data_IF_839997741895
#
_entry.id   IF_839997741895
#
_cell.length_a   1.000
_cell.length_b   1.000
_cell.length_c   1.000
_cell.angle_alpha   90.00
_cell.angle_beta   90.00
_cell.angle_gamma   90.00
#
_symmetry.space_group_name_H-M   'P 1'
#
loop_
_entity.id
_entity.type
_entity.pdbx_description
1 polymer ?
#
# COMPACT_ATOMS: atom_id res chain seq x y z
N UNK A 1 -62.82 -43.96 12.22
CA UNK A 1 -61.52 -44.09 11.72
C UNK A 1 -61.46 -42.24 11.34
N UNK A 2 -60.05 -41.76 11.94
CA UNK A 2 -59.73 -40.69 11.27
C UNK A 2 -58.87 -40.62 10.67
N UNK A 3 -59.14 -40.65 9.03
CA UNK A 3 -57.70 -40.76 8.36
C UNK A 3 -57.69 -39.40 7.52
N UNK A 4 -56.95 -38.76 7.80
CA UNK A 4 -55.76 -37.65 6.93
C UNK A 4 -54.84 -37.91 6.32
N UNK A 5 -55.09 -37.20 5.32
CA UNK A 5 -53.55 -37.89 3.90
C UNK A 5 -53.49 -36.06 3.77
N UNK A 6 -51.97 -36.20 2.88
CA UNK A 6 -51.24 -34.69 2.82
C UNK A 6 -52.44 -34.61 1.74
N UNK A 7 -52.76 -32.79 1.85
CA UNK A 7 -53.35 -32.49 1.02
C UNK A 7 -53.01 -31.01 0.03
N UNK A 8 -52.28 -31.16 -0.92
CA UNK A 8 -51.80 -29.95 -1.77
C UNK A 8 -52.65 -29.03 -2.21
N UNK A 9 -53.42 -27.75 -2.13
CA UNK A 9 -53.78 -27.00 -3.11
C UNK A 9 -52.74 -26.68 -4.14
N UNK A 10 -53.41 -26.10 -5.23
CA UNK A 10 -52.49 -25.59 -6.31
C UNK A 10 -52.03 -24.44 -5.94
N UNK A 11 -53.37 -23.67 -5.40
CA UNK A 11 -53.63 -22.03 -5.38
C UNK A 11 -52.19 -21.74 -4.37
N UNK A 12 -51.85 -22.62 -3.57
CA UNK A 12 -50.60 -22.54 -2.22
C UNK A 12 -49.16 -22.28 -2.72
N UNK A 13 -49.27 -23.02 -4.44
CA UNK A 13 -47.78 -22.97 -4.86
C UNK A 13 -47.90 -22.83 -6.27
N UNK A 14 -49.10 -22.58 -6.83
CA UNK A 14 -49.13 -21.62 -8.38
C UNK A 14 -50.13 -20.58 -8.40
N UNK A 15 -48.99 -19.00 -8.25
CA UNK A 15 -49.89 -17.79 -8.44
C UNK A 15 -50.88 -17.85 -8.98
N UNK A 16 -52.00 -16.83 -8.58
CA UNK A 16 -53.21 -17.12 -9.45
C UNK A 16 -53.01 -16.42 -10.56
N UNK A 17 -52.09 -15.39 -10.52
CA UNK A 17 -51.66 -13.71 -11.12
C UNK A 17 -50.58 -14.24 -11.52
N UNK A 18 -50.42 -14.16 -13.23
CA UNK A 18 -49.34 -14.66 -14.13
C UNK A 18 -47.95 -13.66 -13.62
N UNK A 19 -48.27 -12.05 -12.69
CA UNK A 19 -46.85 -11.13 -12.60
C UNK A 19 -46.28 -11.46 -11.65
N UNK A 20 -47.20 -12.84 -10.73
CA UNK A 20 -46.64 -12.64 -9.11
C UNK A 20 -45.96 -14.08 -8.83
N UNK A 21 -44.61 -14.13 -8.93
CA UNK A 21 -43.76 -15.26 -8.69
C UNK A 21 -44.06 -16.96 -7.69
N UNK A 22 -43.69 -17.56 -8.35
CA UNK A 22 -44.13 -18.67 -7.25
C UNK A 22 -43.22 -19.10 -5.89
N UNK A 23 -44.10 -19.17 -5.19
CA UNK A 23 -43.88 -19.32 -3.39
C UNK A 23 -42.57 -20.66 -3.53
N UNK A 24 -41.48 -20.92 -2.67
CA UNK A 24 -40.53 -21.26 -2.87
C UNK A 24 -40.76 -21.92 -1.06
N UNK A 25 -41.74 -22.69 -0.89
CA UNK A 25 -41.58 -23.31 0.20
C UNK A 25 -40.05 -24.16 0.65
N UNK A 26 -39.74 -24.08 2.07
CA UNK A 26 -37.94 -24.75 1.73
C UNK A 26 -38.10 -25.48 3.81
N UNK A 27 -38.10 -26.79 3.49
CA UNK A 27 -37.71 -27.51 4.62
C UNK A 27 -36.16 -27.51 4.75
N UNK A 28 -35.51 -27.41 6.12
CA UNK A 28 -34.34 -27.70 6.37
C UNK A 28 -33.50 -28.38 6.97
N UNK A 29 -34.28 -29.92 7.03
CA UNK A 29 -34.31 -30.83 7.13
C UNK A 29 -32.84 -31.37 6.49
N UNK A 30 -31.97 -31.90 7.01
CA UNK A 30 -30.61 -32.74 6.76
C UNK A 30 -31.03 -33.91 5.59
N UNK A 31 -31.97 -34.52 6.60
CA UNK A 31 -32.09 -35.75 5.45
C UNK A 31 -32.59 -35.51 3.89
N UNK A 32 -33.38 -34.76 3.89
CA UNK A 32 -33.67 -33.85 2.35
C UNK A 32 -32.08 -33.28 1.79
N UNK A 33 -31.42 -32.50 2.14
CA UNK A 33 -30.73 -32.19 1.78
C UNK A 33 -28.91 -32.78 1.84
N UNK A 34 -29.20 -33.95 1.54
CA UNK A 34 -27.50 -35.02 1.66
C UNK A 34 -26.79 -34.17 0.86
N UNK A 35 -25.07 -34.41 1.52
CA UNK A 35 -24.24 -34.36 0.95
C UNK A 35 -23.65 -33.13 1.31
N UNK A 36 -24.06 -32.09 2.52
CA UNK A 36 -23.62 -30.97 2.69
C UNK A 36 -22.13 -30.46 2.07
N UNK A 37 -21.12 -31.45 2.87
CA UNK A 37 -19.82 -31.13 2.78
C UNK A 37 -19.07 -30.90 1.06
N UNK A 38 -19.96 -31.98 0.54
CA UNK A 38 -19.30 -32.08 -1.36
C UNK A 38 -19.39 -31.31 -2.07
N UNK A 39 -21.23 -30.98 -1.68
CA UNK A 39 -21.63 -29.73 -2.29
C UNK A 39 -21.43 -28.20 -1.90
N UNK A 40 -20.68 -27.75 -0.39
CA UNK A 40 -20.17 -26.99 -0.14
C UNK A 40 -18.23 -26.98 -0.98
N UNK A 41 -17.98 -28.14 -1.11
CA UNK A 41 -16.60 -28.09 -1.46
C UNK A 41 -16.62 -27.87 -2.97
N UNK A 42 -17.95 -28.47 -3.60
CA UNK A 42 -18.17 -27.57 -5.50
C UNK A 42 -18.06 -26.81 -6.16
N UNK A 43 -18.73 -26.00 -4.57
CA UNK A 43 -18.93 -24.52 -4.85
C UNK A 43 -17.94 -23.43 -4.23
N UNK A 44 -16.87 -23.91 -3.33
CA UNK A 44 -15.71 -23.35 -3.14
C UNK A 44 -14.77 -23.20 -4.35
N UNK A 45 -14.69 -24.36 -4.88
CA UNK A 45 -13.97 -25.06 -5.96
C UNK A 45 -14.92 -24.04 -6.99
N UNK A 46 -16.22 -24.12 -7.55
CA UNK A 46 -16.01 -23.32 -8.38
C UNK A 46 -16.05 -21.66 -8.46
N UNK A 47 -16.10 -21.15 -7.00
CA UNK A 47 -15.87 -19.39 -6.20
C UNK A 47 -14.63 -19.41 -6.59
N UNK A 48 -13.44 -20.66 -6.43
CA UNK A 48 -12.09 -19.94 -6.78
C UNK A 48 -12.36 -20.17 -7.94
N UNK A 49 -12.27 -20.90 -9.15
CA UNK A 49 -12.26 -20.93 -10.31
C UNK A 49 -12.72 -19.51 -11.15
N UNK A 50 -14.30 -19.00 -10.66
CA UNK A 50 -14.57 -18.09 -11.31
C UNK A 50 -13.37 -16.73 -10.96
N UNK A 51 -13.52 -16.58 -9.38
CA UNK A 51 -12.39 -15.54 -9.25
C UNK A 51 -10.88 -15.17 -9.91
N UNK A 52 -10.52 -16.66 -10.67
CA UNK A 52 -9.82 -16.53 -11.01
C UNK A 52 -10.13 -16.01 -12.40
N UNK A 53 -10.92 -16.27 -12.76
CA UNK A 53 -11.63 -15.81 -14.51
C UNK A 53 -11.60 -14.59 -14.29
N UNK A 54 -12.45 -14.12 -13.00
CA UNK A 54 -12.56 -12.64 -13.46
C UNK A 54 -11.52 -11.61 -12.75
N UNK A 55 -10.42 -12.11 -12.66
CA UNK A 55 -8.78 -11.54 -12.30
C UNK A 55 -8.72 -10.52 -12.73
N UNK A 56 -9.18 -9.78 -12.93
CA UNK A 56 -8.84 -8.39 -14.24
C UNK A 56 -8.84 -7.08 -12.86
N UNK A 57 -7.08 -7.06 -13.22
CA UNK A 57 -6.97 -5.75 -12.13
C UNK A 57 -6.47 -4.62 -12.74
N UNK A 58 -5.94 -4.54 -13.88
CA UNK A 58 -5.50 -3.12 -14.81
C UNK A 58 -7.30 -3.14 -14.83
N UNK A 59 -7.19 -1.28 -14.35
CA UNK A 59 -8.49 -0.59 -15.29
C UNK A 59 -7.96 0.36 -16.47
N UNK A 60 -6.42 1.18 -15.61
CA UNK A 60 -6.10 2.01 -16.80
C UNK A 60 -4.82 2.70 -16.21
N UNK A 61 -4.14 3.93 -16.96
CA UNK A 61 -3.33 4.45 -17.09
C UNK A 61 -3.85 6.09 -16.53
N UNK A 62 -3.28 7.16 -15.80
CA UNK A 62 -3.64 8.05 -16.11
C UNK A 62 -3.39 9.19 -17.12
N UNK A 63 -3.55 9.68 -17.72
CA UNK A 63 -3.76 10.67 -19.44
C UNK A 63 -2.45 10.27 -19.49
N UNK A 64 -1.66 10.74 -20.28
CA UNK A 64 -0.47 10.38 -21.14
C UNK A 64 0.96 10.54 -20.03
N UNK A 65 1.03 10.03 -18.79
CA UNK A 65 1.80 9.92 -18.02
C UNK A 65 2.78 11.33 -17.95
N UNK A 66 4.06 11.23 -17.48
CA UNK A 66 5.53 11.80 -17.40
C UNK A 66 6.21 11.79 -18.77
N UNK A 67 7.06 12.50 -19.18
CA UNK A 67 8.51 12.23 -20.12
C UNK A 67 9.12 11.65 -19.23
N UNK A 68 9.63 11.52 -17.96
CA UNK A 68 10.45 11.11 -17.20
C UNK A 68 9.90 10.17 -15.97
N UNK A 69 10.52 9.61 -15.91
CA UNK A 69 10.20 8.46 -14.12
C UNK A 69 9.60 9.26 -13.38
N UNK A 70 8.47 8.57 -12.49
CA UNK A 70 7.74 9.06 -11.74
C UNK A 70 8.06 8.42 -10.11
N UNK A 71 8.65 9.47 -9.55
CA UNK A 71 9.40 8.70 -8.11
C UNK A 71 9.01 8.87 -6.82
N UNK A 72 8.24 10.37 -7.17
CA UNK A 72 6.84 10.92 -6.28
C UNK A 72 5.37 10.72 -6.43
N UNK A 73 4.56 9.88 -5.71
CA UNK A 73 3.26 10.44 -5.48
C UNK A 73 2.33 11.01 -4.11
N UNK A 74 1.89 11.37 -4.14
CA UNK A 74 1.09 12.41 -2.88
C UNK A 74 -0.37 12.11 -2.94
N UNK A 75 -1.19 11.15 -2.50
CA UNK A 75 -2.52 11.20 -2.64
C UNK A 75 -2.82 12.39 -1.72
N UNK A 76 -4.09 13.03 -1.89
CA UNK A 76 -4.54 13.69 -0.83
C UNK A 76 -5.38 12.62 0.37
N UNK A 77 -5.20 12.91 1.65
CA UNK A 77 -5.67 12.05 2.92
C UNK A 77 -7.27 12.79 2.70
N UNK A 78 -7.83 13.53 2.36
CA UNK A 78 -9.18 13.95 2.84
C UNK A 78 -10.42 13.86 0.92
N UNK A 79 -9.60 14.06 0.13
CA UNK A 79 -10.24 13.79 -1.12
C UNK A 79 -10.06 12.47 -1.62
N UNK A 80 -10.42 11.78 -1.76
CA UNK A 80 -10.69 10.65 -2.68
C UNK A 80 -10.34 10.64 -4.40
N UNK A 81 -10.60 11.49 -5.25
CA UNK A 81 -10.38 11.52 -6.45
C UNK A 81 -9.02 12.59 -6.74
N UNK A 82 -8.33 13.28 -5.98
CA UNK A 82 -7.15 13.79 -6.21
C UNK A 82 -5.56 13.22 -5.88
N UNK A 83 -5.20 13.06 -6.80
CA UNK A 83 -3.42 12.82 -6.35
C UNK A 83 -2.68 13.55 -7.33
N UNK A 84 -1.60 13.39 -6.75
CA UNK A 84 -0.30 14.43 -7.37
C UNK A 84 0.62 13.54 -7.82
N UNK A 85 1.80 13.56 -8.90
CA UNK A 85 2.72 12.80 -9.04
C UNK A 85 3.95 13.85 -9.10
N UNK A 86 4.74 13.26 -9.08
CA UNK A 86 6.63 14.01 -8.92
C UNK A 86 7.34 13.07 -10.32
N UNK A 87 7.90 13.73 -11.15
CA UNK A 87 9.07 12.96 -12.35
C UNK A 87 10.41 13.85 -12.32
N UNK A 88 10.78 12.09 -12.64
CA UNK A 88 12.45 12.88 -12.54
C UNK A 88 12.79 14.01 -13.75
N UNK A 89 12.18 14.60 -14.49
CA UNK A 89 12.42 16.40 -15.22
C UNK A 89 11.79 17.19 -14.29
N UNK A 90 11.28 16.60 -13.02
CA UNK A 90 11.16 17.93 -11.98
C UNK A 90 9.75 18.54 -12.61
N UNK A 91 9.31 17.84 -12.84
CA UNK A 91 7.39 18.17 -13.32
C UNK A 91 6.81 17.33 -12.44
N UNK A 92 5.96 18.45 -11.65
CA UNK A 92 4.33 17.68 -11.16
C UNK A 92 3.51 18.36 -11.62
N UNK A 93 2.25 16.98 -11.85
CA UNK A 93 0.62 17.11 -12.14
C UNK A 93 0.27 16.56 -10.86
N UNK A 94 -1.04 17.52 -11.12
CA UNK A 94 -2.29 17.33 -10.59
C UNK A 94 -3.24 16.91 -11.08
N UNK A 95 -3.98 15.42 -10.65
CA UNK A 95 -4.71 14.53 -11.39
C UNK A 95 -6.37 14.53 -10.31
N UNK A 96 -6.80 14.56 -11.71
CA UNK A 96 -8.44 13.47 -11.26
C UNK A 96 -9.06 12.29 -11.58
N UNK A 97 -8.75 11.38 -10.46
CA UNK A 97 -9.10 10.21 -11.17
C UNK A 97 -10.61 9.88 -11.11
N UNK A 98 -11.21 10.64 -11.96
CA UNK A 98 -12.72 10.71 -12.13
C UNK A 98 -12.77 10.68 -13.29
N UNK A 99 -12.40 11.72 -14.33
CA UNK A 99 -11.70 11.65 -15.93
C UNK A 99 -10.48 11.20 -15.72
N UNK A 100 -9.62 11.32 -15.16
CA UNK A 100 -8.01 10.22 -15.56
C UNK A 100 -7.35 11.15 -16.34
N UNK A 101 -7.65 12.36 -16.34
CA UNK A 101 -6.93 13.49 -16.74
C UNK A 101 -6.16 14.38 -15.71
N UNK A 102 -5.10 15.06 -16.49
CA UNK A 102 -4.57 16.08 -15.61
C UNK A 102 -5.28 17.24 -15.19
N UNK A 103 -4.81 17.80 -14.56
CA UNK A 103 -5.65 19.30 -14.06
C UNK A 103 -4.57 20.51 -14.08
N UNK A 104 -3.48 20.04 -13.50
CA UNK A 104 -2.34 20.99 -13.58
C UNK A 104 -1.23 20.27 -13.56
N UNK A 105 -0.14 21.42 -14.69
CA UNK A 105 0.78 20.80 -14.90
C UNK A 105 2.15 21.93 -14.34
N UNK A 106 2.81 21.72 -13.57
CA UNK A 106 3.74 22.51 -12.91
C UNK A 106 5.75 22.40 -13.45
N UNK A 107 6.29 22.73 -14.33
CA UNK A 107 7.93 22.84 -14.07
C UNK A 107 8.17 23.13 -12.39
N UNK A 108 8.31 22.17 -11.56
CA UNK A 108 8.53 22.54 -10.45
C UNK A 108 9.96 22.73 -9.94
N UNK A 109 10.66 22.19 -10.76
CA UNK A 109 12.48 22.07 -10.06
C UNK A 109 13.04 21.91 -11.58
N UNK A 110 13.97 22.52 -11.05
CA UNK A 110 15.47 21.73 -12.42
C UNK A 110 15.78 20.56 -12.53
N UNK A 111 16.06 19.90 -11.07
CA UNK A 111 16.40 18.44 -10.63
C UNK A 111 14.77 17.54 -10.33
N UNK A 112 15.54 16.09 -10.16
CA UNK A 112 14.21 15.43 -9.65
C UNK A 112 13.69 15.85 -8.76
N UNK A 113 12.06 15.80 -8.70
CA UNK A 113 11.08 15.84 -7.52
C UNK A 113 11.38 14.67 -6.80
N UNK A 114 12.05 14.73 -5.63
CA UNK A 114 12.11 13.80 -4.68
C UNK A 114 11.00 13.30 -3.36
N UNK A 115 10.61 14.47 -3.16
CA UNK A 115 9.32 14.02 -2.38
C UNK A 115 7.94 15.00 -2.62
N UNK A 116 6.83 14.69 -2.12
CA UNK A 116 5.42 15.36 -3.01
C UNK A 116 4.71 15.00 -1.62
N UNK A 117 3.78 16.03 -1.17
CA UNK A 117 3.05 15.92 -0.28
C UNK A 117 1.74 16.98 -0.58
N UNK A 118 0.84 16.15 -0.41
CA UNK A 118 -0.56 17.20 -0.48
C UNK A 118 -0.66 17.35 1.20
N UNK A 119 -0.82 18.75 1.68
CA UNK A 119 -1.36 19.56 3.08
C UNK A 119 -2.82 19.15 3.36
N UNK A 120 -2.97 19.06 3.92
CA UNK A 120 -4.68 19.51 4.87
C UNK A 120 -5.49 20.08 4.20
N UNK A 121 -5.18 21.78 3.93
CA UNK A 121 -5.43 22.68 3.37
C UNK A 121 -5.39 22.13 2.01
N UNK A 122 -5.49 21.06 1.45
CA UNK A 122 -5.80 21.21 -0.49
C UNK A 122 -4.40 21.68 -0.83
N UNK A 123 -3.24 22.32 -0.36
CA UNK A 123 -2.18 23.09 -0.85
C UNK A 123 -1.09 21.77 -1.14
N UNK A 124 -0.50 22.12 -2.42
CA UNK A 124 0.84 20.83 -2.62
C UNK A 124 2.16 21.72 -2.22
N UNK A 125 2.65 20.57 -1.74
CA UNK A 125 4.22 20.64 -1.12
C UNK A 125 5.10 19.89 -1.74
N UNK A 126 6.13 20.09 -2.90
CA UNK A 126 7.08 19.70 -3.53
C UNK A 126 8.75 20.02 -2.84
N UNK A 127 9.25 19.21 -3.05
CA UNK A 127 10.69 19.29 -2.65
C UNK A 127 11.68 18.56 -3.75
N UNK A 128 12.70 19.05 -4.07
CA UNK A 128 13.76 18.76 -4.78
C UNK A 128 14.98 18.60 -5.02
N UNK A 129 16.00 17.93 -5.49
CA UNK A 129 17.33 18.16 -5.72
C UNK A 129 17.88 19.70 -5.71
N UNK A 130 17.14 20.17 -6.11
CA UNK A 130 17.65 22.05 -6.71
C UNK A 130 17.69 22.66 -5.15
N UNK A 131 17.79 21.99 -3.73
CA UNK A 131 17.75 22.75 -2.53
C UNK A 131 16.77 23.51 -2.46
N UNK A 132 15.77 23.28 -3.35
CA UNK A 132 14.48 24.35 -2.61
C UNK A 132 12.82 23.22 -2.53
N UNK A 133 12.38 23.99 -1.67
CA UNK A 133 10.82 23.36 -0.97
C UNK A 133 10.17 24.48 -2.04
N UNK A 134 8.60 23.85 -2.69
CA UNK A 134 8.19 24.80 -3.13
C UNK A 134 6.48 24.34 -2.77
N UNK A 135 5.71 25.60 -1.99
CA UNK A 135 4.41 25.63 -2.09
C UNK A 135 3.33 26.22 -2.52
N UNK A 136 2.76 24.90 -3.72
CA UNK A 136 1.56 25.32 -4.52
C UNK A 136 0.44 25.75 -4.42
N UNK A 137 -0.18 26.28 -4.61
CA UNK A 137 -2.02 26.68 -4.54
C UNK A 137 -2.73 25.67 -5.48
N UNK A 138 -3.30 24.77 -5.46
CA UNK A 138 -4.08 24.10 -6.29
C UNK A 138 -5.84 23.89 -5.92
N UNK A 139 -6.61 24.62 -7.05
CA UNK A 139 -8.06 25.16 -6.45
C UNK A 139 -8.74 23.40 -6.92
N UNK A 140 -9.32 23.02 -5.94
CA UNK A 140 -10.34 21.89 -5.63
C UNK A 140 -11.54 22.94 -6.41
N UNK A 141 -12.07 22.14 -7.63
CA UNK A 141 -13.58 22.82 -7.93
C UNK A 141 -14.59 22.04 -7.63
N UNK A 142 -14.60 21.09 -6.76
CA UNK A 142 -15.19 19.90 -5.67
C UNK A 142 -16.23 21.04 -4.90
N UNK A 143 -15.73 22.02 -4.60
CA UNK A 143 -16.53 23.02 -3.63
C UNK A 143 -16.53 24.46 -4.58
N UNK A 144 -17.78 24.80 -5.15
CA UNK A 144 -17.59 26.56 -5.52
C UNK A 144 -18.40 26.32 -4.49
N UNK A 145 -18.07 27.11 -3.26
CA UNK A 145 -19.18 27.91 -2.79
C UNK A 145 -19.14 29.50 -3.37
N UNK A 146 -19.81 30.35 -3.63
CA UNK A 146 -20.34 31.66 -4.63
C UNK A 146 -19.67 32.41 -3.55
N UNK A 147 -19.30 32.47 -2.98
CA UNK A 147 -19.16 33.66 -2.14
C UNK A 147 -17.38 34.14 -2.07
N UNK A 148 -16.86 33.80 -3.00
CA UNK A 148 -15.22 34.21 -2.56
C UNK A 148 -14.80 34.82 -4.18
N UNK A 149 -15.54 35.51 -4.70
CA UNK A 149 -15.04 35.89 -5.99
C UNK A 149 -14.27 37.61 -5.94
N UNK A 150 -13.39 37.46 -4.93
CA UNK A 150 -12.79 38.67 -4.79
C UNK A 150 -11.70 38.66 -3.86
N UNK A 151 -10.98 37.02 -4.27
CA UNK A 151 -9.80 36.54 -4.45
C UNK A 151 -9.65 36.45 -5.74
N UNK A 152 -8.43 37.45 -6.45
CA UNK A 152 -7.91 37.41 -8.25
C UNK A 152 -6.97 35.99 -7.94
N UNK A 153 -7.91 34.99 -9.10
CA UNK A 153 -7.01 33.58 -8.61
C UNK A 153 -5.71 33.15 -9.29
N UNK A 154 -4.55 33.84 -8.32
CA UNK A 154 -3.42 33.26 -8.68
C UNK A 154 -2.84 31.55 -8.67
N UNK A 155 -3.84 30.90 -9.01
CA UNK A 155 -3.11 29.81 -9.61
C UNK A 155 -1.76 29.36 -9.43
N UNK A 156 -0.97 28.88 -9.00
CA UNK A 156 0.71 27.94 -8.88
C UNK A 156 0.92 28.60 -7.71
N UNK A 157 2.46 28.96 -7.91
CA UNK A 157 3.09 28.55 -6.59
C UNK A 157 3.03 29.98 -5.32
N UNK A 158 3.04 29.77 -4.67
CA UNK A 158 2.52 30.91 -3.54
C UNK A 158 3.91 31.13 -2.34
N UNK A 159 4.50 29.79 -1.99
CA UNK A 159 5.94 30.08 -1.06
C UNK A 159 7.19 29.17 -1.59
N UNK A 160 8.21 29.62 -2.01
CA UNK A 160 9.50 28.93 -1.58
C UNK A 160 10.38 29.04 -0.50
N UNK A 161 10.82 27.64 -0.18
CA UNK A 161 11.76 27.53 0.87
C UNK A 161 13.04 27.01 0.45
N UNK A 162 14.50 27.78 1.06
CA UNK A 162 15.14 27.38 0.46
C UNK A 162 15.96 26.83 1.12
N UNK A 163 16.97 25.49 1.25
CA UNK A 163 18.11 24.69 2.22
C UNK A 163 19.31 25.11 1.88
N UNK A 164 20.53 24.88 2.41
CA UNK A 164 21.45 24.78 2.47
C UNK A 164 21.91 23.35 1.14
N UNK A 165 21.29 22.36 1.29
CA UNK A 165 21.24 20.94 1.16
C UNK A 165 20.10 21.15 -0.02
N UNK A 166 20.62 19.47 -0.58
CA UNK A 166 19.15 18.77 -1.24
C UNK A 166 18.43 17.97 -0.47
N UNK A 167 17.20 17.84 -1.00
CA UNK A 167 16.08 17.67 0.01
C UNK A 167 15.81 16.07 -1.13
N UNK A 168 15.67 15.07 0.20
CA UNK A 168 15.26 13.47 -0.75
C UNK A 168 14.08 13.08 -0.35
N UNK A 169 13.64 13.86 0.67
CA UNK A 169 12.18 13.10 1.34
C UNK A 169 11.33 14.46 1.66
N UNK A 170 9.87 14.40 1.85
CA UNK A 170 8.83 15.55 2.05
C UNK A 170 8.25 14.49 3.15
N UNK A 171 7.48 14.97 4.23
CA UNK A 171 6.21 14.88 4.66
C UNK A 171 5.60 15.62 5.39
N UNK A 172 4.02 15.46 5.83
CA UNK A 172 3.26 16.79 6.13
C UNK A 172 2.97 16.59 7.40
N UNK A 173 2.57 17.12 8.68
CA UNK A 173 2.12 16.77 10.05
C UNK A 173 0.41 16.44 9.52
N UNK A 174 -0.26 15.76 10.62
CA UNK A 174 -1.81 15.40 9.86
C UNK A 174 -2.63 16.75 9.94
N UNK A 175 -2.54 17.53 10.69
CA UNK A 175 -3.39 18.60 11.06
C UNK A 175 -2.94 19.77 11.00
N UNK A 176 -1.65 20.44 11.59
CA UNK A 176 -1.10 21.31 12.16
C UNK A 176 0.10 21.93 10.70
N UNK A 177 0.30 22.82 10.81
CA UNK A 177 1.12 23.71 9.40
C UNK A 177 2.79 23.01 9.19
N UNK A 178 2.72 22.19 9.91
CA UNK A 178 4.07 21.62 10.41
C UNK A 178 4.61 20.29 9.37
N UNK A 179 5.62 20.43 8.85
CA UNK A 179 6.35 19.36 8.04
C UNK A 179 7.24 19.09 8.14
N UNK A 180 8.12 17.95 7.39
CA UNK A 180 9.69 17.56 7.82
C UNK A 180 10.31 17.30 6.51
N UNK A 181 11.41 17.83 6.68
CA UNK A 181 12.28 17.45 5.48
C UNK A 181 13.31 16.58 5.38
N UNK A 182 13.33 16.05 4.66
CA UNK A 182 14.50 14.70 5.10
C UNK A 182 15.78 15.10 3.82
N UNK A 183 16.79 14.84 3.73
CA UNK A 183 18.29 15.14 3.05
C UNK A 183 19.43 14.82 3.88
N UNK A 184 20.48 15.99 3.62
CA UNK A 184 21.63 16.09 4.66
C UNK A 184 21.51 15.55 5.97
N UNK A 185 20.44 16.43 6.34
CA UNK A 185 19.87 16.65 7.64
C UNK A 185 18.26 16.68 7.64
N UNK A 186 18.07 16.24 8.48
CA UNK A 186 16.24 16.18 9.23
C UNK A 186 15.81 17.91 9.67
N UNK A 187 14.90 18.71 8.96
CA UNK A 187 14.61 19.76 9.28
C UNK A 187 13.33 19.70 9.86
N UNK A 188 12.62 20.18 10.89
CA UNK A 188 11.19 20.52 11.03
C UNK A 188 10.87 22.02 10.37
N UNK A 189 9.91 22.14 9.85
CA UNK A 189 9.87 23.37 9.14
C UNK A 189 8.16 23.60 9.43
N UNK A 190 7.89 24.81 9.74
CA UNK A 190 6.54 25.28 9.82
C UNK A 190 5.78 26.62 8.20
N UNK A 191 4.77 26.34 7.55
CA UNK A 191 5.04 26.28 6.25
C UNK A 191 4.93 28.17 6.52
N UNK A 192 4.41 28.42 7.33
CA UNK A 192 4.08 30.07 7.98
C UNK A 192 6.18 30.52 7.88
N UNK A 193 7.27 29.72 8.11
CA UNK A 193 8.63 30.42 8.55
C UNK A 193 9.31 29.74 7.14
N UNK A 194 10.26 31.48 7.07
CA UNK A 194 10.90 30.54 5.80
C UNK A 194 12.38 30.07 6.05
N UNK A 195 13.14 29.55 7.43
CA UNK A 195 14.01 28.91 8.29
C UNK A 195 13.20 27.88 8.80
N UNK A 196 14.26 27.12 8.53
CA UNK A 196 13.45 25.55 9.47
C UNK A 196 13.26 26.01 10.90
N UNK A 197 12.49 25.77 11.45
CA UNK A 197 12.30 25.47 12.86
C UNK A 197 13.26 25.34 13.63
N UNK A 198 14.09 23.94 13.39
CA UNK A 198 14.69 22.71 14.08
C UNK A 198 15.13 21.73 13.25
N UNK A 199 16.40 21.23 13.55
CA UNK A 199 17.10 20.66 13.17
C UNK A 199 17.27 19.14 13.90
N UNK A 200 16.47 18.26 13.58
CA UNK A 200 16.33 16.96 14.50
C UNK A 200 17.35 15.60 13.74
N UNK A 201 18.60 16.03 13.51
CA UNK A 201 19.77 15.11 13.20
C UNK A 201 20.53 14.24 14.55
N UNK A 202 20.51 12.86 14.66
CA UNK A 202 21.37 11.95 15.10
C UNK A 202 22.45 12.26 15.44
N UNK A 203 23.05 12.35 13.97
CA UNK A 203 24.24 12.48 13.57
C UNK A 203 24.07 13.14 12.23
N UNK A 204 26.05 12.61 11.73
CA UNK A 204 26.02 13.29 9.94
C UNK A 204 25.63 12.33 9.06
N UNK A 205 24.09 11.41 8.85
CA UNK A 205 24.22 10.65 8.10
C UNK A 205 22.99 10.91 6.99
N UNK A 206 22.90 11.14 6.09
CA UNK A 206 21.47 11.29 4.96
C UNK A 206 20.48 10.76 5.22
N UNK A 207 19.34 11.46 5.13
CA UNK A 207 18.28 10.58 5.21
C UNK A 207 17.22 10.32 3.91
N UNK A 208 16.88 9.43 3.32
CA UNK A 208 16.61 9.02 2.65
C UNK A 208 14.82 9.12 2.60
N UNK A 209 14.33 8.43 3.66
CA UNK A 209 12.80 8.55 3.68
C UNK A 209 12.75 9.67 5.19
N UNK A 210 11.29 10.43 5.10
CA UNK A 210 10.68 10.68 5.96
C UNK A 210 8.80 10.36 5.99
N UNK A 211 8.68 9.75 6.81
CA UNK A 211 7.26 9.71 6.90
C UNK A 211 6.56 10.07 8.48
N UNK A 212 5.69 10.83 8.50
CA UNK A 212 4.31 10.90 9.79
C UNK A 212 3.74 9.73 10.50
N UNK A 213 3.29 9.22 11.43
CA UNK A 213 2.31 8.87 12.09
C UNK A 213 1.27 9.38 11.94
N UNK A 214 0.07 9.05 10.99
CA UNK A 214 -1.56 9.39 10.63
C UNK A 214 -2.43 9.36 12.01
N UNK A 215 -1.99 8.77 12.72
CA UNK A 215 -2.94 8.77 14.57
C UNK A 215 -2.02 9.13 15.62
N UNK A 216 -1.14 8.89 15.91
CA UNK A 216 -0.35 9.61 16.57
C UNK A 216 0.90 10.78 16.23
N UNK A 217 0.25 11.35 15.80
CA UNK A 217 0.71 12.93 14.50
C UNK A 217 1.77 13.88 15.17
N UNK A 218 2.18 14.04 16.36
CA UNK A 218 3.15 13.85 16.95
C UNK A 218 4.75 13.23 16.81
N UNK A 219 4.99 12.20 16.62
CA UNK A 219 5.81 11.10 16.44
C UNK A 219 5.76 10.74 14.85
N UNK A 220 7.10 10.69 14.08
CA UNK A 220 7.50 10.83 12.86
C UNK A 220 8.97 9.36 12.75
N UNK A 221 8.94 8.44 11.36
CA UNK A 221 10.30 7.73 11.27
C UNK A 221 10.78 8.50 10.15
N UNK A 222 12.55 8.19 10.47
CA UNK A 222 13.01 8.18 8.97
C UNK A 222 13.67 7.23 8.80
N UNK A 223 14.38 6.73 7.83
CA UNK A 223 15.37 5.70 7.12
C UNK A 223 16.71 6.38 6.47
N UNK A 224 17.69 6.28 7.03
CA UNK A 224 19.05 6.60 6.86
C UNK A 224 19.86 5.92 5.52
N UNK A 225 20.91 6.19 4.72
CA UNK A 225 21.28 5.61 3.97
C UNK A 225 22.55 5.25 4.62
N UNK A 226 22.56 4.78 6.21
CA UNK A 226 23.31 4.14 6.84
C UNK A 226 22.83 2.73 7.00
N UNK A 227 21.97 2.38 6.65
CA UNK A 227 20.92 1.01 6.99
C UNK A 227 19.84 1.27 7.91
N UNK A 228 19.84 2.68 9.13
CA UNK A 228 18.90 2.83 9.89
C UNK A 228 17.63 3.02 10.11
N UNK A 229 17.12 2.97 10.82
CA UNK A 229 15.52 3.23 11.09
C UNK A 229 15.45 4.41 12.28
N UNK A 230 15.16 5.69 12.26
CA UNK A 230 14.94 6.48 13.22
C UNK A 230 13.89 6.85 13.93
N UNK A 231 13.37 6.94 14.88
CA UNK A 231 12.34 7.54 15.14
C UNK A 231 12.27 8.63 15.97
N UNK A 232 11.44 9.60 16.15
CA UNK A 232 11.69 11.00 16.44
C UNK A 232 10.06 11.79 17.15
N UNK A 233 10.26 11.95 18.18
CA UNK A 233 8.92 12.64 18.60
C UNK A 233 9.33 14.32 18.54
N UNK A 234 8.07 14.69 18.03
CA UNK A 234 8.31 16.30 17.65
C UNK A 234 7.83 17.42 19.46
N UNK A 235 7.43 16.35 20.37
CA UNK A 235 6.88 17.06 21.37
C UNK A 235 7.87 17.54 22.25
N UNK A 236 9.40 16.59 22.29
CA UNK A 236 10.28 16.82 23.08
C UNK A 236 11.13 17.48 22.08
N UNK A 237 10.77 17.23 20.58
CA UNK A 237 11.87 17.77 19.59
C UNK A 237 13.12 17.34 19.69
N UNK A 238 13.71 16.56 19.74
CA UNK A 238 14.52 14.94 20.00
C UNK A 238 14.14 13.62 19.10
N UNK A 239 15.31 13.24 18.70
CA UNK A 239 15.29 11.56 18.48
C UNK A 239 15.41 10.84 19.08
N UNK A 240 14.48 10.06 18.87
CA UNK A 240 13.98 8.45 20.15
C UNK A 240 15.28 7.73 20.46
N UNK A 241 14.93 6.49 19.27
CA UNK A 241 15.29 5.24 18.58
C UNK A 241 16.03 5.29 17.26
N UNK A 242 16.80 4.39 17.44
CA UNK A 242 18.03 4.27 16.24
C UNK A 242 18.30 3.02 16.02
N UNK A 243 17.54 2.12 15.07
CA UNK A 243 17.78 0.41 14.88
C UNK A 243 18.31 0.41 13.37
N UNK A 244 19.71 -0.70 13.38
CA UNK A 244 20.04 -0.70 12.07
C UNK A 244 20.43 -2.12 11.43
N UNK A 245 19.38 -2.24 10.44
CA UNK A 245 19.43 -3.27 10.15
C UNK A 245 20.39 -3.44 8.92
N UNK A 246 20.37 -5.03 8.39
CA UNK A 246 21.12 -5.27 7.36
C UNK A 246 21.80 -4.72 6.36
N UNK A 247 20.30 -4.07 5.32
CA UNK A 247 20.55 -3.20 4.04
C UNK A 247 19.42 -2.33 4.37
N UNK A 248 20.15 -1.46 3.41
CA UNK A 248 19.23 0.19 4.01
C UNK A 248 17.52 -0.07 3.48
N UNK A 249 16.79 0.93 3.96
CA UNK A 249 15.19 0.73 3.68
C UNK A 249 15.27 2.21 3.24
N UNK A 250 14.49 1.68 1.76
CA UNK A 250 14.09 2.75 0.89
C UNK A 250 12.79 3.49 1.01
N UNK A 251 11.85 2.66 1.82
CA UNK A 251 10.74 3.45 2.03
C UNK A 251 9.82 3.34 3.74
N UNK A 252 9.31 4.03 3.70
CA UNK A 252 8.47 3.89 5.25
C UNK A 252 6.89 4.19 5.27
N UNK A 253 6.19 3.57 5.92
CA UNK A 253 4.63 3.48 5.74
C UNK A 253 4.30 3.45 7.09
N UNK A 254 3.24 4.57 7.98
CA UNK A 254 2.66 4.03 8.98
C UNK A 254 0.99 3.02 8.80
N UNK A 255 1.09 2.50 9.80
CA UNK A 255 -0.68 1.71 9.70
C UNK A 255 -1.47 2.71 10.50
N UNK A 256 -2.34 3.14 9.24
CA UNK A 256 -3.58 4.42 9.43
C UNK A 256 -4.50 3.96 10.80
N UNK A 257 -4.81 2.77 10.95
CA UNK A 257 -5.42 2.02 12.06
C UNK A 257 -4.90 1.87 13.51
N UNK A 258 -3.28 1.45 13.39
CA UNK A 258 -2.35 1.06 14.56
C UNK A 258 -1.48 1.87 14.45
N UNK A 259 -1.46 3.15 15.72
CA UNK A 259 -0.33 4.18 15.72
C UNK A 259 0.65 3.40 15.28
N UNK A 260 1.41 2.60 16.87
CA UNK A 260 2.64 1.90 17.20
C UNK A 260 2.99 1.06 15.55
N UNK A 261 2.78 0.90 15.08
CA UNK A 261 2.97 -0.24 13.91
C UNK A 261 3.40 0.76 12.67
N UNK A 262 4.52 0.15 11.66
CA UNK A 262 5.05 1.12 10.80
C UNK A 262 5.50 0.01 9.76
N UNK A 263 5.50 0.06 8.51
CA UNK A 263 6.65 -1.04 7.45
C UNK A 263 7.56 -0.55 7.08
N UNK A 264 8.83 -0.97 6.42
CA UNK A 264 9.67 -0.38 6.01
C UNK A 264 9.90 -1.87 5.09
N UNK A 265 10.22 -0.74 3.66
CA UNK A 265 10.69 -1.30 2.67
C UNK A 265 12.06 -1.42 2.57
N UNK A 266 12.92 -2.85 2.14
CA UNK A 266 14.16 -2.78 2.64
C UNK A 266 14.85 -3.25 1.20
N UNK A 267 16.03 -3.05 0.80
CA UNK A 267 16.78 -3.77 -0.32
C UNK A 267 17.06 -5.10 -0.01
N UNK A 268 16.89 -5.99 0.83
CA UNK A 268 17.28 -7.17 0.45
C UNK A 268 15.92 -7.70 0.08
N UNK A 269 15.02 -7.40 -0.77
CA UNK A 269 14.13 -7.81 -0.83
C UNK A 269 12.65 -8.34 -0.69
N UNK A 270 12.58 -7.42 0.95
CA UNK A 270 11.87 -7.76 1.76
C UNK A 270 10.97 -6.57 1.93
N UNK A 271 9.78 -6.53 2.51
CA UNK A 271 9.12 -5.50 3.54
C UNK A 271 9.17 -6.05 5.24
N UNK A 272 9.38 -5.05 6.28
CA UNK A 272 9.05 -5.61 7.69
C UNK A 272 8.16 -4.41 8.11
N UNK A 273 7.50 -5.54 9.21
CA UNK A 273 6.48 -4.89 9.70
C UNK A 273 7.05 -4.68 11.02
N UNK A 274 7.04 -3.42 11.75
CA UNK A 274 7.57 -2.98 13.15
C UNK A 274 6.58 -2.72 13.86
N UNK A 275 6.94 -3.02 15.66
CA UNK A 275 6.70 -2.33 16.30
C UNK A 275 7.37 -1.08 16.73
N UNK A 276 6.38 -0.23 16.87
CA UNK A 276 7.77 0.98 17.48
C UNK A 276 8.02 1.44 19.06
N UNK A 277 7.71 0.34 19.67
CA UNK A 277 7.79 0.10 21.14
C UNK A 277 8.48 -0.84 21.61
N UNK A 278 9.07 -1.62 20.66
CA UNK A 278 9.59 -3.19 20.35
C UNK A 278 10.51 -3.55 19.51
N UNK A 279 11.63 -2.75 18.95
CA UNK A 279 11.91 -2.63 17.44
C UNK A 279 13.21 -4.29 17.62
N UNK A 280 13.16 -4.68 18.91
CA UNK A 280 14.11 -5.69 19.11
C UNK A 280 13.50 -7.11 17.91
N UNK A 281 12.88 -6.67 17.52
CA UNK A 281 12.20 -7.87 16.60
C UNK A 281 11.24 -7.39 15.40
N UNK A 282 10.95 -7.73 14.64
CA UNK A 282 9.79 -7.81 13.52
C UNK A 282 8.43 -8.52 13.82
N UNK A 283 7.67 -7.58 14.06
CA UNK A 283 6.22 -8.23 13.48
C UNK A 283 5.84 -9.52 12.36
N UNK A 284 6.02 -8.50 11.21
CA UNK A 284 6.21 -10.04 10.61
C UNK A 284 7.20 -9.53 9.63
N UNK A 285 7.52 -10.82 8.56
CA UNK A 285 8.46 -10.30 7.55
C UNK A 285 7.50 -10.35 6.09
N UNK A 286 7.37 -9.75 5.40
CA UNK A 286 6.66 -9.76 3.81
C UNK A 286 7.88 -9.86 2.82
N UNK A 287 7.58 -11.37 2.48
CA UNK A 287 8.61 -12.43 1.73
C UNK A 287 7.72 -12.23 0.25
N UNK A 288 8.67 -11.93 -0.95
CA UNK A 288 7.90 -12.96 -1.91
C UNK A 288 8.82 -12.01 -3.34
N UNK A 289 8.75 -10.90 -3.26
CA UNK A 289 9.67 -9.90 -4.09
C UNK A 289 11.53 -10.67 -4.67
N UNK A 290 11.72 -10.37 -5.57
CA UNK A 290 13.09 -10.64 -6.32
C UNK A 290 14.31 -9.92 -6.42
N UNK A 291 13.50 -8.50 -6.35
CA UNK A 291 14.66 -7.35 -6.46
C UNK A 291 14.48 -6.51 -5.41
N UNK A 292 15.09 -5.43 -5.08
CA UNK A 292 15.07 -4.69 -4.24
C UNK A 292 13.24 -4.07 -3.63
N UNK A 293 12.44 -3.46 -3.11
CA UNK A 293 11.63 -3.03 -2.61
C UNK A 293 11.34 -1.66 -2.61
N UNK A 294 11.46 -0.94 -3.40
CA UNK A 294 11.17 0.35 -3.48
C UNK A 294 10.25 1.09 -2.56
N UNK A 295 9.11 0.84 -2.47
CA UNK A 295 8.18 1.27 -1.89
C UNK A 295 7.26 0.46 -1.16
N UNK A 296 6.33 1.20 0.30
CA UNK A 296 5.41 0.20 0.58
C UNK A 296 4.48 1.28 1.44
N UNK A 297 3.38 0.63 1.07
CA UNK A 297 1.66 1.32 1.51
C UNK A 297 0.95 0.40 2.36
N UNK A 298 0.39 1.28 3.78
CA UNK A 298 -0.80 0.88 3.74
C UNK A 298 -1.99 0.94 3.24
N UNK A 299 -3.08 0.12 3.42
CA UNK A 299 -4.23 0.39 3.12
C UNK A 299 -4.80 1.03 4.19
N UNK A 300 -5.67 1.91 3.71
CA UNK A 300 -6.88 3.00 4.53
C UNK A 300 -6.94 1.96 5.97
N UNK A 301 -7.32 1.03 5.68
CA UNK A 301 -8.03 -0.01 6.44
C UNK A 301 -7.25 -0.58 7.58
N UNK A 302 -5.74 -0.51 6.68
CA UNK A 302 -4.63 -1.50 8.06
C UNK A 302 -4.38 -2.42 8.04
N UNK A 303 -5.51 -2.97 7.05
CA UNK A 303 -5.02 -4.69 6.65
C UNK A 303 -4.76 -5.56 5.94
N UNK A 304 -4.17 -4.20 4.69
CA UNK A 304 -3.34 -4.99 3.55
C UNK A 304 -2.20 -3.78 3.30
N UNK A 305 -1.10 -4.67 2.61
CA UNK A 305 -0.24 -3.95 2.53
C UNK A 305 0.28 -3.82 1.08
N UNK A 306 0.51 -2.90 0.16
CA UNK A 306 0.76 -2.81 -1.51
C UNK A 306 2.38 -2.80 -1.23
N UNK A 307 3.25 -3.26 -2.25
CA UNK A 307 4.50 -3.23 -2.46
C UNK A 307 5.37 -2.88 -3.58
N UNK A 308 6.06 -1.99 -4.37
CA UNK A 308 6.51 -2.16 -5.49
C UNK A 308 8.08 -2.34 -5.29
N UNK A 309 8.18 -3.01 -6.01
CA UNK A 309 9.59 -3.47 -6.16
C UNK A 309 10.45 -3.06 -7.63
N UNK A 310 11.87 -3.04 -7.27
CA UNK A 310 12.77 -3.32 -8.91
C UNK A 310 11.93 -4.04 -9.85
N UNK A 311 11.90 -5.23 -9.40
CA UNK A 311 11.67 -6.33 -9.87
C UNK A 311 10.46 -6.33 -11.52
N UNK A 312 9.57 -5.13 -11.54
CA UNK A 312 8.73 -4.94 -12.02
C UNK A 312 7.68 -5.10 -11.89
N UNK A 313 7.41 -5.61 -10.73
CA UNK A 313 6.28 -6.08 -9.96
C UNK A 313 5.51 -5.54 -8.80
N UNK A 314 4.46 -5.03 -8.87
CA UNK A 314 3.70 -4.87 -7.25
C UNK A 314 2.78 -6.02 -6.36
N UNK A 315 3.46 -6.33 -5.15
CA UNK A 315 2.88 -7.23 -4.50
C UNK A 315 1.94 -6.66 -2.99
N UNK A 316 0.96 -7.62 -3.38
CA UNK A 316 -0.21 -7.35 -2.05
C UNK A 316 -0.06 -7.81 -1.47
N UNK A 317 0.19 -7.64 -0.04
CA UNK A 317 0.40 -8.53 1.25
C UNK A 317 -0.83 -8.65 2.27
N UNK A 318 -1.49 -9.65 3.03
CA UNK A 318 -2.40 -9.28 3.97
C UNK A 318 -0.80 -9.05 5.30
N UNK A 319 -2.44 -8.37 6.51
CA UNK A 319 -1.14 -8.19 7.53
C UNK A 319 -0.49 -8.99 8.49
N UNK A 320 -1.86 -10.01 8.73
CA UNK A 320 -0.96 -11.14 9.10
C UNK A 320 0.08 -12.19 8.30
N UNK A 321 -0.14 -12.06 7.10
CA UNK A 321 0.45 -13.29 6.22
C UNK A 321 1.63 -12.83 5.69
N UNK A 322 2.70 -13.28 5.93
CA UNK A 322 4.31 -13.16 5.28
C UNK A 322 4.26 -13.22 3.96
N UNK A 323 3.69 -13.85 3.01
CA UNK A 323 3.22 -14.37 1.64
C UNK A 323 2.60 -13.28 0.69
N UNK A 324 2.76 -13.20 -0.77
CA UNK A 324 1.73 -12.31 -0.94
C UNK A 324 0.29 -13.17 -1.37
N UNK A 325 -0.57 -12.01 -1.28
CA UNK A 325 -1.96 -12.40 -2.01
C UNK A 325 -2.01 -12.73 -3.11
N UNK A 326 -1.62 -11.42 -3.88
CA UNK A 326 -1.50 -10.84 -5.28
C UNK A 326 -0.18 -10.32 -6.00
N UNK A 327 0.38 -10.56 -7.17
CA UNK A 327 0.95 -10.09 -7.72
C UNK A 327 0.64 -9.43 -9.18
N UNK A 328 0.80 -7.97 -9.70
CA UNK A 328 0.78 -7.23 -10.74
C UNK A 328 1.92 -7.05 -10.94
N UNK A 329 1.63 -7.28 -12.83
CA UNK A 329 2.88 -6.85 -13.32
C UNK A 329 2.25 -6.82 -14.86
N UNK A 330 2.49 -6.23 -15.91
CA UNK A 330 2.50 -5.57 -17.11
C UNK A 330 3.98 -5.77 -17.99
N UNK A 331 4.13 -6.49 -19.27
CA UNK A 331 4.85 -6.22 -20.27
C UNK A 331 5.79 -4.68 -20.22
N UNK A 332 4.56 -3.02 -20.36
CA UNK A 332 4.93 -2.18 -20.44
C UNK A 332 5.86 -1.70 -19.21
N UNK A 333 5.08 -2.23 -18.03
CA UNK A 333 5.76 -1.80 -16.59
C UNK A 333 7.24 -2.18 -16.25
N UNK A 334 8.15 -0.96 -16.26
CA UNK A 334 9.44 -1.40 -16.04
C UNK A 334 9.41 -1.11 -14.54
N UNK A 335 10.43 -0.47 -14.17
CA UNK A 335 10.53 -0.93 -12.49
C UNK A 335 10.13 0.26 -11.99
N UNK A 336 9.03 -0.05 -11.06
CA UNK A 336 8.07 0.62 -9.92
C UNK A 336 8.90 0.90 -9.02
N UNK A 337 8.66 2.54 -8.79
CA UNK A 337 9.52 3.34 -7.80
C UNK A 337 8.45 3.41 -6.64
N UNK A 338 7.25 3.96 -7.19
CA UNK A 338 6.32 3.82 -5.99
C UNK A 338 5.14 3.72 -5.93
N UNK A 339 4.39 3.06 -4.84
CA UNK A 339 2.86 2.16 -4.70
C UNK A 339 1.84 3.25 -3.61
N UNK A 340 0.06 3.79 -3.89
CA UNK A 340 -0.03 3.93 -2.84
C UNK A 340 -1.35 3.28 -2.91
N UNK A 341 -1.83 3.57 -1.79
CA UNK A 341 -3.51 2.86 -1.95
C UNK A 341 -4.27 3.92 -2.18
N UNK A 342 -5.20 4.28 -2.81
CA UNK A 342 -6.47 4.72 -2.66
C UNK A 342 -7.06 5.17 -1.08
N UNK A 343 -7.45 6.21 -1.46
CA UNK A 343 -8.57 6.13 0.36
C UNK A 343 -9.58 5.37 0.38
N UNK A 344 -10.13 5.20 -0.67
CA UNK A 344 -11.76 4.13 -0.22
C UNK A 344 -10.76 2.72 -0.72
N UNK A 345 -9.70 2.66 -0.18
CA UNK A 345 -8.84 0.91 -0.04
C UNK A 345 -9.22 -0.25 -1.19
N UNK A 346 -10.12 0.23 -2.02
CA UNK A 346 -9.82 -0.90 -3.17
C UNK A 346 -9.18 -0.36 -4.55
N UNK A 347 -8.71 1.08 -4.52
CA UNK A 347 -7.67 0.72 -5.88
C UNK A 347 -6.18 0.80 -5.34
N UNK A 348 -5.56 0.87 -6.28
CA UNK A 348 -3.61 1.04 -6.07
C UNK A 348 -3.18 1.59 -7.81
N UNK A 349 -2.44 2.81 -6.78
CA UNK A 349 -1.95 2.98 -7.62
C UNK A 349 -0.12 3.11 -8.29
N UNK A 350 0.22 2.99 -9.25
CA UNK A 350 1.83 2.61 -9.12
C UNK A 350 2.27 3.78 -10.40
N UNK A 351 3.77 4.43 -9.75
CA UNK A 351 4.36 5.16 -10.40
C UNK A 351 5.56 4.29 -11.30
N UNK A 352 6.02 4.19 -12.22
CA UNK A 352 6.85 3.09 -12.87
C UNK A 352 7.78 4.50 -13.65
N UNK A 353 9.28 3.51 -13.90
CA UNK A 353 10.42 4.01 -14.12
C UNK A 353 9.86 4.81 -15.70
N UNK A 354 9.06 4.30 -16.20
CA UNK A 354 8.72 4.89 -17.61
C UNK A 354 7.87 5.75 -17.79
N UNK A 355 7.47 6.70 -16.68
CA UNK A 355 6.36 7.86 -16.63
C UNK A 355 5.13 7.62 -16.58
N UNK A 356 4.89 6.24 -17.06
CA UNK A 356 3.40 6.56 -16.57
C UNK A 356 2.56 6.22 -15.10
N UNK A 357 1.80 6.80 -14.70
CA UNK A 357 0.50 6.28 -13.24
C UNK A 357 -0.51 5.68 -13.62
N UNK A 358 -0.34 4.06 -13.11
CA UNK A 358 -0.86 2.99 -13.51
C UNK A 358 -1.89 2.68 -12.11
N UNK A 359 -3.36 2.44 -12.60
CA UNK A 359 -4.44 2.22 -11.74
C UNK A 359 -5.02 1.10 -11.60
N UNK A 360 -4.94 0.02 -10.48
CA UNK A 360 -5.05 -0.93 -9.99
C UNK A 360 -6.55 -1.36 -9.51
N UNK A 361 -7.24 -2.68 -9.48
CA UNK A 361 -7.73 -3.33 -8.42
C UNK A 361 -7.17 -3.33 -7.02
N UNK A 362 -7.60 -3.22 -5.86
CA UNK A 362 -6.57 -4.04 -4.61
C UNK A 362 -7.11 -5.80 -4.87
N UNK A 363 -8.67 -5.71 -4.82
CA UNK A 363 -8.99 -7.10 -5.40
C UNK A 363 -9.36 -7.17 -6.88
N UNK A 364 -8.32 -8.46 -7.51
CA UNK A 364 -8.43 -8.11 -9.12
C UNK A 364 -9.57 -8.67 -9.35
N UNK A 365 -10.96 -9.56 -8.91
CA UNK A 365 -12.14 -10.59 -8.99
C UNK A 365 -13.39 -9.36 -9.16
N UNK A 366 -12.90 -8.14 -7.93
CA UNK A 366 -14.00 -7.31 -7.57
C UNK A 366 -14.51 -6.27 -8.66
N UNK A 367 -15.81 -6.12 -8.75
CA UNK A 367 -16.09 -4.80 -9.18
C UNK A 367 -17.21 -3.49 -8.65
N UNK A 368 -16.45 -2.50 -9.40
CA UNK A 368 -16.98 -1.40 -8.31
C UNK A 368 -18.48 -0.89 -8.97
N UNK A 369 -19.38 -0.92 -7.92
CA UNK A 369 -20.52 -0.45 -7.97
C UNK A 369 -21.64 -0.94 -6.99
N UNK A 370 -22.71 -0.44 -6.84
CA UNK A 370 -23.58 -0.79 -5.92
C UNK A 370 -24.00 -2.29 -6.05
N UNK A 371 -24.38 -3.49 -5.69
CA UNK A 371 -24.42 -4.48 -5.45
C UNK A 371 -25.96 -4.89 -4.87
N UNK A 372 -27.02 -5.62 -5.50
CA UNK A 372 -27.83 -6.01 -4.93
C UNK A 372 -27.82 -7.23 -3.93
N UNK A 373 -29.03 -6.96 -3.08
CA UNK A 373 -28.86 -8.02 -1.79
C UNK A 373 -28.53 -9.28 -2.20
N UNK A 374 -29.20 -9.52 -2.82
CA UNK A 374 -28.58 -11.16 -3.67
C UNK A 374 -27.31 -11.47 -4.35
N UNK A 375 -26.63 -10.64 -4.59
CA UNK A 375 -25.61 -10.75 -5.47
C UNK A 375 -24.24 -10.58 -4.37
N UNK A 376 -24.77 -9.68 -3.32
CA UNK A 376 -23.82 -9.31 -2.05
C UNK A 376 -23.91 -10.64 -1.20
N UNK A 377 -24.89 -10.81 -0.78
CA UNK A 377 -24.58 -12.08 0.05
C UNK A 377 -24.37 -13.35 -0.81
N UNK A 378 -24.54 -13.40 -2.35
CA UNK A 378 -23.88 -14.73 -3.05
C UNK A 378 -22.12 -14.54 -2.86
N UNK A 379 -21.64 -13.28 -2.91
CA UNK A 379 -19.97 -12.98 -3.09
C UNK A 379 -20.06 -13.24 -1.74
N UNK A 380 -19.88 -12.89 -0.55
CA UNK A 380 -19.93 -12.92 0.79
C UNK A 380 -19.93 -14.63 1.10
N UNK A 381 -21.22 -15.10 0.76
CA UNK A 381 -20.89 -17.32 0.89
C UNK A 381 -19.92 -17.70 -0.13
N UNK A 382 -19.50 -17.28 -0.98
CA UNK A 382 -19.01 -17.70 -2.08
C UNK A 382 -17.08 -17.41 -1.22
N UNK A 383 -16.96 -15.87 -0.67
CA UNK A 383 -15.27 -16.00 0.23
C UNK A 383 -15.15 -16.71 1.77
N UNK A 384 -17.01 -17.00 2.31
CA UNK A 384 -16.41 -17.90 3.28
C UNK A 384 -16.49 -19.08 3.43
N UNK A 385 -17.06 -19.60 2.20
CA UNK A 385 -16.82 -20.91 1.39
C UNK A 385 -14.80 -21.45 1.09
N UNK A 386 -14.53 -20.09 0.58
CA UNK A 386 -13.32 -19.77 0.16
C UNK A 386 -12.08 -20.40 1.23
N UNK A 387 -12.71 -19.43 1.48
CA UNK A 387 -12.15 -19.49 3.48
C UNK A 387 -12.11 -20.47 4.38
N UNK A 388 -12.97 -21.30 4.27
CA UNK A 388 -13.07 -22.39 4.74
C UNK A 388 -12.39 -24.02 4.09
N UNK A 389 -12.58 -23.62 3.00
CA UNK A 389 -12.24 -25.11 2.25
C UNK A 389 -10.45 -24.55 1.30
N UNK A 390 -10.03 -23.63 1.53
CA UNK A 390 -8.92 -22.82 0.51
C UNK A 390 -8.01 -23.35 1.38
N UNK A 391 -7.51 -24.52 1.83
CA UNK A 391 -6.20 -25.76 2.59
C UNK A 391 -6.34 -26.24 1.60
N UNK A 392 -7.69 -27.34 0.99
CA UNK A 392 -7.74 -28.31 0.74
C UNK A 392 -6.43 -28.56 -0.77
N UNK A 393 -6.04 -29.16 -1.86
CA UNK A 393 -5.09 -29.41 -2.22
C UNK A 393 -5.18 -28.79 -3.79
N UNK A 394 -6.53 -29.11 -4.50
CA UNK A 394 -6.95 -28.60 -5.97
C UNK A 394 -7.57 -27.25 -5.51
N UNK A 395 -8.48 -26.49 -4.83
CA UNK A 395 -8.46 -24.84 -4.38
C UNK A 395 -7.35 -24.16 -4.00
N UNK A 396 -6.16 -25.21 -3.14
CA UNK A 396 -5.23 -24.17 -2.88
C UNK A 396 -4.48 -23.71 -4.12
N UNK A 397 -4.05 -25.00 -4.94
CA UNK A 397 -3.41 -24.76 -6.21
C UNK A 397 -4.46 -23.87 -7.10
N UNK A 398 -5.53 -23.60 -7.50
CA UNK A 398 -6.45 -23.13 -7.78
C UNK A 398 -6.13 -21.37 -8.02
N UNK A 399 -6.06 -21.46 -6.46
CA UNK A 399 -6.05 -19.88 -5.57
C UNK A 399 -4.24 -19.44 -5.89
N UNK A 400 -3.73 -20.45 -5.27
CA UNK A 400 -2.41 -19.82 -5.48
C UNK A 400 -1.52 -19.53 -6.93
N UNK A 401 -1.78 -20.14 -7.98
CA UNK A 401 -1.49 -20.49 -9.51
C UNK A 401 -2.02 -18.77 -10.15
N UNK A 402 -0.57 -18.22 -10.48
CA UNK A 402 -0.33 -16.88 -11.11
C UNK A 402 0.64 -16.74 -12.16
N UNK A 403 0.28 -16.46 -13.34
CA UNK A 403 0.96 -16.24 -14.11
C UNK A 403 1.88 -15.08 -13.82
N UNK A 404 3.50 -15.68 -13.96
CA UNK A 404 4.38 -14.78 -13.92
C UNK A 404 5.41 -13.98 -15.00
N UNK A 405 6.25 -12.97 -15.27
CA UNK A 405 7.38 -13.23 -16.35
C UNK A 405 7.96 -14.07 -15.95
N UNK A 406 8.72 -14.60 -16.99
CA UNK A 406 9.89 -15.82 -16.94
C UNK A 406 11.33 -15.21 -16.45
N UNK A 407 11.27 -13.73 -16.70
CA UNK A 407 12.57 -13.37 -16.11
C UNK A 407 12.41 -12.84 -14.01
N UNK A 408 10.85 -13.20 -13.77
CA UNK A 408 11.00 -13.17 -12.62
C UNK A 408 10.37 -14.45 -11.81
N UNK A 409 9.86 -15.73 -12.97
CA UNK A 409 10.01 -16.62 -12.53
C UNK A 409 11.65 -17.00 -12.16
N UNK A 410 12.36 -17.49 -13.08
CA UNK A 410 13.58 -17.98 -13.48
C UNK A 410 14.44 -17.53 -11.84
N UNK A 411 14.46 -15.97 -12.00
CA UNK A 411 15.08 -15.38 -10.81
C UNK A 411 14.35 -15.42 -9.29
N UNK A 412 13.08 -15.65 -9.16
CA UNK A 412 12.66 -16.50 -7.92
C UNK A 412 13.00 -18.28 -7.65
N UNK A 413 13.07 -18.25 -8.89
CA UNK A 413 13.58 -20.15 -9.11
C UNK A 413 15.20 -20.10 -8.48
N UNK A 414 16.06 -19.15 -9.25
CA UNK A 414 17.56 -19.42 -8.11
C UNK A 414 17.76 -18.75 -6.96
N UNK A 415 16.52 -17.56 -6.65
CA UNK A 415 16.50 -17.18 -5.00
C UNK A 415 16.17 -18.30 -3.96
N UNK A 416 15.27 -19.11 -4.31
CA UNK A 416 14.56 -20.18 -3.91
C UNK A 416 16.21 -21.08 -3.25
N UNK A 417 16.47 -21.55 -4.42
CA UNK A 417 17.16 -22.42 -3.99
C UNK A 417 18.54 -22.43 -3.63
N UNK A 418 19.52 -20.44 -3.71
CA UNK A 418 19.83 -20.25 -2.43
C UNK A 418 19.64 -19.78 -1.23
N UNK A 419 18.49 -19.75 -1.12
CA UNK A 419 17.58 -19.71 0.52
C UNK A 419 18.04 -20.52 0.92
N UNK A 420 17.35 -21.89 0.71
CA UNK A 420 17.62 -23.17 1.13
C UNK A 420 18.77 -23.77 1.15
N UNK A 421 20.08 -23.71 -0.10
CA UNK A 421 21.74 -23.63 -0.13
C UNK A 421 21.48 -23.11 1.21
N UNK A 422 21.54 -22.14 1.93
CA UNK A 422 22.43 -21.01 2.95
C UNK A 422 21.33 -22.07 4.21
N UNK A 423 20.16 -21.87 4.32
CA UNK A 423 19.57 -22.35 5.23
C UNK A 423 19.99 -23.94 5.65
N UNK A 424 20.62 -24.45 4.42
CA UNK A 424 20.74 -25.87 4.52
C UNK A 424 22.42 -25.67 5.65
N UNK A 425 23.05 -24.94 4.75
CA UNK A 425 24.64 -24.31 5.35
C UNK A 425 24.40 -24.06 7.01
N UNK A 426 23.47 -23.27 7.21
CA UNK A 426 22.92 -22.99 8.81
C UNK A 426 22.67 -23.80 9.95
N UNK A 427 22.03 -24.48 8.86
CA UNK A 427 21.88 -25.79 9.74
C UNK A 427 23.03 -26.92 9.99
N UNK A 428 23.75 -27.38 8.91
CA UNK A 428 24.67 -27.86 9.40
C UNK A 428 25.70 -27.29 10.01
N UNK A 429 26.20 -26.10 10.10
CA UNK A 429 27.06 -25.56 11.30
C UNK A 429 26.17 -25.34 12.46
N UNK A 430 25.08 -25.13 12.90
CA UNK A 430 24.69 -25.31 13.64
C UNK A 430 24.76 -26.91 14.86
N UNK A 431 24.46 -27.78 13.50
CA UNK A 431 24.72 -29.19 14.07
C UNK A 431 26.20 -29.63 14.04
N UNK A 432 27.13 -28.67 13.90
CA UNK A 432 28.30 -29.43 14.21
C UNK A 432 29.08 -28.29 15.02
N UNK A 433 28.69 -27.09 15.33
CA UNK A 433 29.32 -26.01 16.21
C UNK A 433 28.37 -25.98 17.76
N UNK A 434 29.02 -26.10 18.66
CA UNK A 434 28.98 -25.84 20.01
C UNK A 434 27.94 -24.45 20.85
N UNK A 435 28.54 -23.34 19.88
CA UNK A 435 27.76 -21.95 20.35
C UNK A 435 26.98 -21.38 19.70
N UNK A 436 26.45 -21.85 18.52
CA UNK A 436 25.68 -21.25 17.33
C UNK A 436 24.38 -21.49 17.86
N UNK A 437 23.41 -20.57 18.18
CA UNK A 437 22.27 -20.19 18.33
C UNK A 437 21.25 -19.81 17.85
N UNK A 438 19.91 -20.17 17.49
CA UNK A 438 18.60 -20.44 16.52
C UNK A 438 18.18 -18.94 16.47
N UNK A 439 18.60 -18.07 15.91
CA UNK A 439 17.87 -16.99 15.49
C UNK A 439 17.04 -16.62 14.31
N UNK A 440 15.69 -15.90 15.29
CA UNK A 440 14.58 -16.43 14.20
C UNK A 440 14.56 -15.20 12.69
N UNK A 441 13.96 -15.56 11.99
CA UNK A 441 13.82 -14.90 10.37
C UNK A 441 13.64 -13.74 11.26
N UNK A 442 12.82 -12.89 11.84
CA UNK A 442 12.12 -12.05 12.54
C UNK A 442 13.20 -11.17 13.16
N UNK A 443 14.46 -11.58 13.24
CA UNK A 443 15.57 -10.85 14.11
C UNK A 443 17.03 -10.74 13.52
N UNK A 444 16.88 -11.74 12.27
CA UNK A 444 17.89 -11.77 11.20
C UNK A 444 18.77 -10.70 11.20
N UNK A 445 18.01 -9.67 10.30
CA UNK A 445 17.66 -8.70 9.73
C UNK A 445 18.52 -7.20 10.87
N UNK A 446 18.28 -7.89 12.07
CA UNK A 446 18.67 -6.19 12.71
C UNK A 446 19.70 -7.00 13.56
N UNK A 447 21.17 -5.60 13.05
CA UNK A 447 22.30 -5.77 13.33
C UNK A 447 22.21 -5.08 15.22
N UNK A 448 22.07 -4.08 15.37
CA UNK A 448 22.22 -3.47 16.28
C UNK A 448 21.03 -1.96 16.98
N UNK A 449 20.21 -1.94 17.88
CA UNK A 449 19.52 -1.07 18.59
C UNK A 449 20.11 0.35 19.30
N UNK A 450 19.81 1.55 19.50
CA UNK A 450 20.25 2.07 20.75
C UNK A 450 19.14 2.77 20.48
N UNK A 451 19.11 3.06 22.00
CA UNK A 451 17.85 4.10 22.73
C UNK A 451 18.38 5.08 23.18
N UNK A 452 18.02 6.36 23.55
CA UNK A 452 18.50 7.63 23.48
C UNK A 452 17.48 7.13 24.92
N UNK A 453 18.21 7.38 26.20
CA UNK A 453 17.19 7.40 27.47
C UNK A 453 17.05 9.03 27.83
#
# INVERSE_FOLDING_TARGET
MKIKTISRSSDTYVPVRNTQESSLPRNLDPSLHPFERAREYTKALTATKLERMFAQPFIGQLGNGHRDGVYSIAKNFRSVNKIATGSGDGVIKYWDLTTRDELYSFKAHYGMCSGLVVTPTHKLLSCGHDKTIKLWKVYDENFTKEEDESESSTQGLEKTFLGEHAFQSLDHHYNDSLFVTGGATINLWDVNRSRPVSDLSWGADNITTVRFNQTETSVFASAGSDNSLILYDIRTNSPTQKIKTSMRSNALCWNPMEAYVFASASEDHNAYLWDMRNMSRSINVFKDHVSAVMDVDFSPTGQEIVTGSYDKTIRIFGYRKGHSRDIYHTKRMQHVFITKFSMDSKYIFSGSDEGNVRLWRAKANERAGPKSTRLRNKLEYDEKLKERYGNMPEIRRIQRHRHLPAVVKKAGEIKRIEIESQKRRENNERRHSKNKQYKSEREKHIVGQVHKQ
#
